data_IF_320695009737
#
_entry.id   IF_320695009737
#
_cell.length_a   1.000
_cell.length_b   1.000
_cell.length_c   1.000
_cell.angle_alpha   90.00
_cell.angle_beta   90.00
_cell.angle_gamma   90.00
#
_symmetry.space_group_name_H-M   'P 1'
#
loop_
_entity.id
_entity.type
_entity.pdbx_description
1 polymer ?
#
# COMPACT_ATOMS: atom_id res chain seq x y z
N UNK A 1 11.17 3.17 13.68
CA UNK A 1 10.28 4.03 14.36
C UNK A 1 9.40 4.78 13.17
N UNK A 2 7.37 5.06 13.35
CA UNK A 2 7.02 5.12 12.33
C UNK A 2 6.27 6.43 12.57
N UNK A 3 6.64 7.69 12.12
CA UNK A 3 6.47 9.22 12.84
C UNK A 3 5.11 8.88 12.85
N UNK A 4 4.44 9.93 14.22
CA UNK A 4 3.54 10.26 14.83
C UNK A 4 2.30 10.34 13.88
N UNK A 5 3.46 11.22 13.09
CA UNK A 5 1.80 11.67 12.35
C UNK A 5 2.11 11.15 10.72
N UNK A 6 2.62 10.22 10.32
CA UNK A 6 2.41 9.46 9.47
C UNK A 6 1.69 9.09 9.15
N UNK A 7 1.14 9.30 7.53
CA UNK A 7 -0.89 8.64 7.19
C UNK A 7 -0.88 7.69 6.91
N UNK A 8 -1.35 6.70 7.38
CA UNK A 8 -1.36 5.02 6.58
C UNK A 8 -2.86 5.36 5.76
N UNK A 9 -2.86 4.54 4.72
CA UNK A 9 -3.58 4.05 3.67
C UNK A 9 -3.81 2.97 3.95
N UNK A 10 -5.23 1.92 3.92
CA UNK A 10 -5.30 1.01 3.96
C UNK A 10 -5.42 0.41 2.52
N UNK A 11 -5.36 -0.35 1.75
CA UNK A 11 -5.82 -0.91 0.52
C UNK A 11 -7.67 -1.38 1.26
N UNK A 12 -8.83 -0.80 0.13
CA UNK A 12 -10.21 -1.69 0.86
C UNK A 12 -10.70 -2.81 0.69
N UNK A 13 -9.58 -3.31 -0.33
CA UNK A 13 -9.73 -4.50 -1.31
C UNK A 13 -8.71 -5.15 -1.23
N UNK A 14 -8.43 -6.51 -0.99
CA UNK A 14 -7.34 -7.40 -0.92
C UNK A 14 -6.79 -7.56 -2.42
N UNK A 15 -5.04 -7.13 -2.22
CA UNK A 15 -4.63 -6.91 -3.47
C UNK A 15 -4.26 -8.23 -4.15
N UNK A 16 -3.56 -8.50 -5.23
CA UNK A 16 -3.10 -9.65 -6.22
C UNK A 16 -1.66 -9.48 -5.43
N UNK A 17 -0.99 -10.73 -4.40
CA UNK A 17 0.10 -10.06 -3.52
C UNK A 17 1.52 -10.66 -4.69
N UNK A 18 0.82 -11.40 -5.75
CA UNK A 18 2.32 -11.91 -7.27
C UNK A 18 2.53 -10.51 -7.67
N UNK A 19 2.06 -9.12 -7.24
CA UNK A 19 2.28 -8.12 -8.13
C UNK A 19 3.71 -7.66 -7.25
N UNK A 20 5.27 -7.44 -7.80
CA UNK A 20 5.90 -6.59 -7.53
C UNK A 20 5.80 -5.42 -6.94
N UNK A 21 6.78 -4.22 -6.57
CA UNK A 21 6.98 -3.37 -5.63
C UNK A 21 6.58 -2.22 -6.66
N UNK A 22 7.13 -2.19 -8.30
CA UNK A 22 6.39 -1.08 -8.84
C UNK A 22 4.74 -1.01 -9.16
N UNK A 23 4.12 -2.53 -9.41
CA UNK A 23 2.71 -2.58 -9.42
C UNK A 23 2.12 -2.11 -8.26
N UNK A 24 2.22 -2.34 -6.96
CA UNK A 24 1.91 -1.54 -5.68
C UNK A 24 1.77 0.37 -5.85
N UNK A 25 2.66 0.35 -6.31
CA UNK A 25 3.52 1.75 -6.63
C UNK A 25 1.71 2.14 -7.88
N UNK A 26 2.12 1.81 -8.49
CA UNK A 26 0.81 1.74 -9.66
C UNK A 26 -0.72 1.68 -9.09
N UNK A 27 -0.93 0.50 -7.81
CA UNK A 27 -1.92 0.85 -7.31
C UNK A 27 -2.42 2.32 -6.54
N UNK A 28 -1.25 3.00 -5.44
CA UNK A 28 -1.32 4.39 -4.90
C UNK A 28 -1.84 5.35 -6.08
N UNK A 29 -1.00 5.31 -6.95
CA UNK A 29 -1.17 6.48 -8.84
C UNK A 29 -2.43 6.33 -9.12
N UNK A 30 -3.00 4.94 -9.30
CA UNK A 30 -4.20 4.87 -10.08
C UNK A 30 -5.47 5.20 -9.19
N UNK A 31 -5.13 5.14 -7.53
CA UNK A 31 -5.92 5.80 -6.62
C UNK A 31 -5.95 7.15 -6.49
N UNK A 32 -4.88 7.82 -7.47
CA UNK A 32 -5.04 9.58 -7.37
C UNK A 32 -4.25 9.57 -6.28
N UNK A 33 -3.32 9.17 -5.77
CA UNK A 33 -2.30 9.39 -4.77
C UNK A 33 -0.42 9.33 -5.33
N UNK A 34 0.13 10.14 -4.51
CA UNK A 34 1.25 10.14 -4.90
C UNK A 34 2.13 9.03 -4.00
N UNK A 35 2.56 7.67 -4.39
CA UNK A 35 3.22 7.03 -3.50
C UNK A 35 4.37 7.75 -2.41
N UNK A 36 5.08 8.61 -3.30
CA UNK A 36 5.91 8.99 -2.46
C UNK A 36 6.06 10.52 -1.71
N UNK A 37 4.67 10.76 -1.09
CA UNK A 37 3.94 11.53 -0.38
C UNK A 37 4.43 11.59 1.57
N UNK A 38 5.18 10.02 1.83
CA UNK A 38 5.66 9.90 3.27
C UNK A 38 4.41 9.38 3.79
N UNK A 39 3.63 9.34 2.83
CA UNK A 39 2.41 8.49 3.54
C UNK A 39 2.95 6.85 3.39
N UNK A 40 2.43 6.03 4.58
CA UNK A 40 2.32 4.57 4.16
C UNK A 40 0.98 3.81 3.96
N UNK A 41 1.53 3.09 2.51
CA UNK A 41 0.33 2.22 1.53
C UNK A 41 0.44 1.32 1.82
N UNK A 42 -0.56 0.28 2.79
CA UNK A 42 -1.14 -1.16 3.01
C UNK A 42 -1.92 -1.67 2.00
N UNK A 43 -1.05 -2.62 2.46
CA UNK A 43 -2.15 -4.11 1.23
C UNK A 43 -1.72 -4.86 1.47
N UNK A 44 -3.14 -6.03 1.60
CA UNK A 44 -3.04 -7.21 2.11
C UNK A 44 -3.29 -8.35 0.84
N UNK A 45 -3.04 -9.41 1.05
CA UNK A 45 -3.26 -10.26 0.52
C UNK A 45 -4.74 -11.00 0.86
N UNK A 46 -5.49 -11.58 -0.40
CA UNK A 46 -6.74 -12.24 0.03
C UNK A 46 -7.05 -13.01 1.27
N UNK A 47 -6.38 -14.03 1.71
CA UNK A 47 -5.95 -14.93 2.35
C UNK A 47 -5.56 -14.47 3.98
N UNK A 48 -5.19 -12.71 3.78
CA UNK A 48 -5.10 -12.45 5.16
C UNK A 48 -3.94 -12.59 6.09
N UNK A 49 -3.02 -13.82 5.45
CA UNK A 49 -1.89 -14.01 6.25
C UNK A 49 -0.67 -13.09 6.05
N UNK A 50 -0.40 -12.13 4.81
CA UNK A 50 0.42 -11.62 4.16
C UNK A 50 0.10 -9.64 3.92
N UNK A 51 1.13 -9.09 4.68
CA UNK A 51 0.78 -7.44 3.66
C UNK A 51 1.96 -7.01 3.42
N UNK A 52 1.68 -6.41 2.13
CA UNK A 52 3.17 -5.65 2.05
C UNK A 52 2.80 -3.73 2.12
N UNK A 53 4.08 -3.19 2.38
CA UNK A 53 3.66 -1.59 2.56
C UNK A 53 4.47 -1.36 1.44
N UNK A 54 4.09 -0.06 1.19
CA UNK A 54 4.84 0.64 0.03
C UNK A 54 5.07 2.05 0.50
#
# INVERSE_FOLDING_TARGET
MIPASAKVFLASHPVDFRKGPDGLLSLVRDAGSDPFNGALYVFRAKRADRIKIV
#
